data_IF_511814575149
#
_entry.id   IF_511814575149
#
_cell.length_a   1.000
_cell.length_b   1.000
_cell.length_c   1.000
_cell.angle_alpha   90.00
_cell.angle_beta   90.00
_cell.angle_gamma   90.00
#
_symmetry.space_group_name_H-M   'P 1'
#
loop_
_entity.id
_entity.type
_entity.pdbx_description
1 polymer ?
#
# COMPACT_ATOMS: atom_id res chain seq x y z
N UNK A 1 0.50 18.38 -2.31
CA UNK A 1 -0.78 17.89 -2.39
C UNK A 1 -0.56 16.92 -4.58
N UNK A 2 -0.28 17.95 -4.83
CA UNK A 2 -0.17 17.62 -6.61
C UNK A 2 0.63 16.34 -6.71
N UNK A 3 2.15 16.62 -6.40
CA UNK A 3 3.10 15.25 -6.32
C UNK A 3 2.28 13.84 -5.74
N UNK A 4 1.31 13.40 -5.48
CA UNK A 4 1.04 12.31 -4.98
C UNK A 4 0.02 12.02 -6.02
N UNK A 5 -0.53 12.94 -7.16
CA UNK A 5 -1.77 12.65 -7.60
C UNK A 5 -1.54 11.34 -8.82
N UNK A 6 -2.50 10.80 -9.80
CA UNK A 6 -2.17 10.15 -10.67
C UNK A 6 -2.08 10.52 -11.92
N UNK A 7 -0.71 10.92 -12.73
CA UNK A 7 -0.85 11.23 -14.07
C UNK A 7 -1.70 10.82 -15.04
N UNK A 8 -2.21 9.62 -14.83
CA UNK A 8 -2.90 9.16 -15.85
C UNK A 8 -3.75 7.70 -15.64
N UNK A 9 -4.41 7.07 -16.15
CA UNK A 9 -4.83 5.68 -15.54
C UNK A 9 -3.89 4.79 -15.21
N UNK A 10 -2.92 4.44 -16.61
CA UNK A 10 -1.76 3.64 -16.14
C UNK A 10 -0.87 3.85 -15.36
N UNK A 11 -0.70 4.87 -14.93
CA UNK A 11 0.22 5.59 -13.83
C UNK A 11 -0.75 5.10 -12.33
N UNK A 12 -1.91 5.61 -12.68
CA UNK A 12 -3.04 4.91 -11.54
C UNK A 12 -3.19 3.16 -11.39
N UNK A 13 -2.90 2.42 -12.24
CA UNK A 13 -2.75 0.79 -12.35
C UNK A 13 -2.00 0.22 -11.58
N UNK A 14 -0.70 1.18 -11.66
CA UNK A 14 1.05 1.04 -11.19
C UNK A 14 0.77 1.23 -9.55
N UNK A 15 0.08 2.18 -8.96
CA UNK A 15 0.03 2.44 -8.20
C UNK A 15 -1.20 1.68 -7.62
N UNK A 16 -1.69 1.23 -7.52
CA UNK A 16 -2.86 -0.20 -7.43
C UNK A 16 -2.00 -1.57 -7.22
N UNK A 17 -1.45 -1.48 -8.12
CA UNK A 17 -0.47 -2.75 -8.31
C UNK A 17 0.31 -2.99 -6.95
N UNK A 18 1.15 -1.83 -6.89
CA UNK A 18 1.80 -1.40 -5.40
C UNK A 18 1.27 -1.78 -4.24
N UNK A 19 -0.06 -1.08 -3.94
CA UNK A 19 -0.52 -1.42 -3.07
C UNK A 19 -1.32 -3.05 -2.79
N UNK A 20 -1.56 -3.32 -3.47
CA UNK A 20 -2.07 -5.16 -3.45
C UNK A 20 -0.81 -5.58 -3.28
N UNK A 21 0.45 -5.48 -3.71
CA UNK A 21 1.39 -6.49 -3.76
C UNK A 21 2.30 -6.16 -2.21
N UNK A 22 1.64 -5.06 -1.39
CA UNK A 22 1.93 -4.78 -0.02
C UNK A 22 1.33 -5.32 0.91
N UNK A 23 -0.06 -5.23 0.39
CA UNK A 23 -0.98 -6.07 0.80
C UNK A 23 -0.39 -7.73 1.45
N UNK A 24 -0.37 -8.19 0.09
CA UNK A 24 0.24 -9.71 -0.34
C UNK A 24 1.62 -10.22 0.83
N UNK A 25 2.39 -9.24 0.74
CA UNK A 25 3.51 -9.53 1.22
C UNK A 25 3.45 -8.74 2.75
N UNK A 26 2.58 -8.19 3.21
CA UNK A 26 1.95 -8.24 4.35
C UNK A 26 1.38 -8.85 5.27
N UNK A 27 0.79 -9.76 4.56
CA UNK A 27 -0.15 -10.53 5.41
C UNK A 27 -1.87 -9.97 5.30
N UNK A 28 -1.93 -9.29 4.71
CA UNK A 28 -3.06 -8.20 4.96
C UNK A 28 -4.16 -8.14 3.93
N UNK A 29 -3.92 -8.81 3.14
CA UNK A 29 -4.64 -9.56 1.85
C UNK A 29 -6.14 -9.85 2.26
N UNK A 30 -6.60 -10.10 3.69
CA UNK A 30 -7.61 -10.48 4.40
C UNK A 30 -8.61 -9.28 4.55
N UNK A 31 -7.48 -7.81 4.21
CA UNK A 31 -8.00 -6.53 4.76
C UNK A 31 -8.65 -5.92 3.54
N UNK A 32 -8.75 -6.65 2.32
CA UNK A 32 -9.09 -6.29 1.19
C UNK A 32 -10.52 -6.58 0.39
N UNK A 33 -11.18 -5.88 0.37
CA UNK A 33 -12.54 -6.40 -0.32
C UNK A 33 -12.40 -6.80 -2.04
N UNK A 34 -11.96 -4.83 -2.61
CA UNK A 34 -11.83 -5.74 -4.11
C UNK A 34 -10.94 -4.66 -4.39
N UNK A 35 -10.25 -4.05 -5.99
CA UNK A 35 -10.05 -2.94 -6.21
C UNK A 35 -10.90 -2.34 -7.86
N UNK A 36 -10.98 -1.09 -7.59
CA UNK A 36 -11.98 -0.01 -8.55
C UNK A 36 -11.31 0.56 -9.38
N UNK A 37 -10.76 0.64 -10.46
CA UNK A 37 -9.89 1.46 -11.10
C UNK A 37 -10.84 2.86 -11.41
N UNK A 38 -11.84 2.78 -11.56
CA UNK A 38 -13.30 3.87 -11.87
C UNK A 38 -13.36 4.50 -10.55
N UNK A 39 -13.01 4.16 -9.56
CA UNK A 39 -13.19 4.96 -8.63
C UNK A 39 -12.76 6.75 -8.84
N UNK A 40 -14.34 7.16 -8.14
CA UNK A 40 -14.79 8.64 -8.40
C UNK A 40 -13.34 9.62 -7.82
N UNK A 41 -13.08 9.09 -6.51
CA UNK A 41 -12.05 9.05 -5.60
C UNK A 41 -10.71 8.64 -5.86
N UNK A 42 -9.62 8.97 -5.94
CA UNK A 42 -7.82 8.02 -5.87
C UNK A 42 -8.21 7.23 -4.52
N UNK A 43 -9.02 7.83 -3.44
CA UNK A 43 -9.05 7.00 -2.04
C UNK A 43 -9.52 5.57 -2.03
N UNK A 44 -10.55 5.80 -2.99
CA UNK A 44 -11.60 4.84 -2.86
C UNK A 44 -10.89 3.86 -3.89
N UNK A 45 -10.08 3.65 -4.62
CA UNK A 45 -9.07 2.22 -5.75
C UNK A 45 -8.99 1.27 -5.00
N UNK A 46 -8.75 1.13 -3.48
CA UNK A 46 -8.22 0.26 -2.88
C UNK A 46 -9.95 0.16 -1.94
N UNK A 47 -10.94 -0.70 -2.22
CA UNK A 47 -12.28 -1.18 -0.92
C UNK A 47 -11.42 -1.82 -0.36
N UNK A 48 -11.46 -1.24 1.34
CA UNK A 48 -10.71 -2.06 2.39
C UNK A 48 -12.01 -2.74 3.16
N UNK A 49 -11.84 -3.99 3.57
CA UNK A 49 -12.85 -4.40 4.57
C UNK A 49 -12.80 -4.02 6.14
N UNK A 50 -14.35 -3.55 6.45
CA UNK A 50 -14.51 -3.10 7.67
C UNK A 50 -13.59 -3.06 8.84
N UNK A 51 -13.07 -4.41 9.12
CA UNK A 51 -11.72 -4.35 9.98
C UNK A 51 -10.69 -3.52 10.16
N UNK A 52 -10.43 -3.18 8.57
CA UNK A 52 -9.34 -2.16 8.47
C UNK A 52 -9.85 -0.82 9.27
N UNK A 53 -10.85 -0.73 9.17
CA UNK A 53 -10.96 0.85 10.14
C UNK A 53 -11.87 0.61 11.41
N UNK A 54 -11.95 -0.58 11.87
CA UNK A 54 -12.62 -0.92 12.66
C UNK A 54 -11.61 -1.51 13.79
N UNK A 55 -11.21 -1.16 14.98
CA UNK A 55 -10.65 -1.41 16.35
C UNK A 55 -11.42 -1.48 17.59
N UNK A 56 -12.88 -1.40 17.57
CA UNK A 56 -13.69 -1.55 18.90
C UNK A 56 -14.81 -2.60 19.45
N UNK A 57 -13.79 -3.80 19.59
CA UNK A 57 -15.18 -4.85 20.21
C UNK A 57 -14.64 -4.82 21.81
N UNK A 58 -16.10 -4.43 22.78
CA UNK A 58 -15.85 -4.30 24.53
C UNK A 58 -15.25 -5.99 24.74
N UNK A 59 -14.67 -6.81 24.37
CA UNK A 59 -14.55 -7.91 24.45
C UNK A 59 -13.01 -7.76 24.64
N UNK A 60 -12.20 -7.20 23.77
CA UNK A 60 -10.78 -7.33 23.20
C UNK A 60 -10.48 -6.25 24.54
N UNK A 61 -9.10 -6.24 24.70
CA UNK A 61 -8.59 -5.33 25.65
C UNK A 61 -7.73 -4.12 25.18
N UNK A 62 -7.83 -3.15 26.02
CA UNK A 62 -6.95 -1.93 25.03
C UNK A 62 -6.01 -1.99 24.33
N UNK A 63 -4.89 -3.03 25.06
CA UNK A 63 -3.90 -3.07 24.82
C UNK A 63 -3.72 -3.94 22.93
N UNK A 64 -5.05 -5.04 22.81
CA UNK A 64 -4.89 -5.60 21.60
C UNK A 64 -5.87 -4.67 20.65
N UNK A 65 -6.63 -3.68 21.08
CA UNK A 65 -7.39 -3.02 20.28
C UNK A 65 -6.41 -1.68 19.55
N UNK A 66 -5.00 -1.40 20.68
CA UNK A 66 -4.07 -0.39 20.11
C UNK A 66 -3.46 -1.64 19.34
N UNK A 67 -2.65 -2.28 19.52
CA UNK A 67 -1.68 -3.12 18.57
C UNK A 67 -2.06 -3.59 17.42
N UNK A 68 -3.78 -3.60 16.80
CA UNK A 68 -4.79 -3.85 15.73
C UNK A 68 -4.85 -2.50 15.39
N UNK A 69 -4.89 -1.15 16.02
CA UNK A 69 -4.54 0.43 15.49
C UNK A 69 -3.07 0.21 14.36
N UNK A 70 -2.17 0.43 15.67
CA UNK A 70 -0.68 0.43 14.75
C UNK A 70 -0.70 -0.62 13.97
N UNK A 71 -1.12 -1.61 13.72
CA UNK A 71 -1.06 -2.61 12.41
C UNK A 71 -1.46 -1.40 11.28
N UNK A 72 -2.70 -1.74 11.33
CA UNK A 72 -3.61 -0.94 10.32
C UNK A 72 -2.69 0.01 10.21
N UNK A 73 -2.34 0.79 11.01
CA UNK A 73 -1.04 2.17 10.50
C UNK A 73 -0.18 1.56 9.69
N UNK A 74 0.42 0.49 10.38
CA UNK A 74 1.83 0.38 9.33
C UNK A 74 1.46 -0.53 7.74
N UNK A 75 0.08 -1.15 7.84
CA UNK A 75 -0.31 -1.44 6.53
C UNK A 75 -0.30 -0.56 5.87
N UNK A 76 -1.29 0.60 6.19
CA UNK A 76 -1.59 1.82 5.34
C UNK A 76 -0.27 2.66 4.92
N UNK A 77 0.43 2.80 5.78
CA UNK A 77 2.02 3.49 5.46
C UNK A 77 2.44 2.61 3.88
N UNK A 78 2.41 1.23 4.99
CA UNK A 78 3.10 0.66 3.27
C UNK A 78 2.82 0.45 2.01
N UNK A 79 1.26 0.70 2.33
CA UNK A 79 0.46 0.21 1.09
C UNK A 79 1.41 1.66 0.12
N UNK A 80 0.81 3.21 0.59
CA UNK A 80 1.41 4.34 0.45
C UNK A 80 2.92 4.60 -0.16
N UNK A 81 3.86 3.70 0.75
CA UNK A 81 5.05 3.66 -0.27
C UNK A 81 5.20 2.23 -1.26
N UNK A 82 4.39 1.56 -0.96
CA UNK A 82 4.66 0.44 -2.35
C UNK A 82 3.76 1.44 -3.79
N UNK A 83 3.05 1.87 -3.57
CA UNK A 83 1.93 3.06 -4.17
C UNK A 83 3.08 3.78 -5.18
N UNK A 84 4.17 4.59 -5.07
CA UNK A 84 5.25 5.36 -5.00
C UNK A 84 5.73 4.47 -5.56
N UNK A 85 6.70 3.58 -4.80
CA UNK A 85 8.10 2.80 -6.04
C UNK A 85 7.41 1.85 -6.64
N UNK A 86 6.01 1.56 -6.73
CA UNK A 86 5.13 1.01 -7.99
C UNK A 86 5.58 1.91 -9.22
N UNK A 87 5.03 2.65 -9.13
CA UNK A 87 4.96 4.22 -10.24
C UNK A 87 6.33 4.69 -10.60
N UNK A 88 7.09 4.99 -9.37
CA UNK A 88 8.53 5.52 -10.05
C UNK A 88 9.46 4.43 -10.36
N UNK A 89 9.78 2.76 -10.17
CA UNK A 89 10.62 2.78 -9.80
C UNK A 89 10.30 1.34 -11.52
N UNK A 90 9.13 0.87 -10.99
CA UNK A 90 8.13 0.13 -11.89
C UNK A 90 8.07 0.52 -13.48
N UNK A 91 6.66 1.51 -13.27
CA UNK A 91 6.35 2.42 -14.12
C UNK A 91 7.41 3.17 -14.67
N UNK A 92 8.07 4.06 -13.90
CA UNK A 92 8.57 5.20 -14.33
C UNK A 92 10.14 5.08 -14.64
N UNK A 93 10.41 3.83 -14.20
CA UNK A 93 12.33 3.09 -14.36
C UNK A 93 13.13 3.98 -13.30
N UNK A 94 12.22 5.11 -12.41
CA UNK A 94 13.93 5.66 -12.00
C UNK A 94 13.42 5.65 -10.36
N UNK A 95 14.31 6.10 -9.06
CA UNK A 95 14.10 6.37 -7.50
C UNK A 95 13.33 7.06 -7.62
N UNK A 96 12.31 7.07 -6.52
CA UNK A 96 11.20 7.74 -5.97
C UNK A 96 12.14 8.97 -5.63
N UNK A 97 11.66 10.46 -5.33
CA UNK A 97 12.55 11.66 -5.38
C UNK A 97 12.66 11.50 -4.14
N UNK A 98 13.73 12.24 -3.36
CA UNK A 98 13.89 12.45 -2.43
C UNK A 98 12.63 13.39 -1.34
N UNK A 99 12.55 14.46 -1.86
CA UNK A 99 11.31 15.46 -1.54
C UNK A 99 9.93 14.42 -1.32
N UNK A 100 9.80 14.01 -2.52
CA UNK A 100 8.26 12.53 -2.22
C UNK A 100 8.46 12.06 -1.38
N UNK A 101 9.62 11.40 -1.07
CA UNK A 101 9.67 10.42 0.11
C UNK A 101 9.76 10.83 1.47
N UNK A 102 10.25 12.30 1.74
CA UNK A 102 10.22 13.61 2.85
C UNK A 102 9.03 13.59 2.82
N UNK A 103 8.01 14.04 2.19
CA UNK A 103 6.42 14.65 2.20
C UNK A 103 6.11 13.33 2.49
N UNK A 104 6.01 12.00 2.16
CA UNK A 104 5.02 11.04 2.60
C UNK A 104 5.40 10.71 4.15
N UNK A 105 6.91 10.81 4.62
CA UNK A 105 7.45 10.43 5.74
C UNK A 105 7.13 11.66 6.98
N UNK A 106 6.62 12.53 6.35
CA UNK A 106 5.81 13.69 7.60
C UNK A 106 4.02 13.43 7.31
N UNK A 107 3.93 13.32 6.21
CA UNK A 107 2.44 12.46 6.19
C UNK A 107 2.20 11.39 7.61
N UNK A 108 3.31 10.29 7.44
CA UNK A 108 3.30 9.73 7.80
C UNK A 108 3.11 9.75 9.60
N UNK A 109 4.20 10.50 9.96
CA UNK A 109 4.03 11.06 11.21
C UNK A 109 2.82 12.07 11.83
N UNK A 110 2.16 12.95 11.13
CA UNK A 110 0.83 13.38 11.31
C UNK A 110 -0.21 12.32 11.65
N UNK A 111 -0.07 11.12 10.74
CA UNK A 111 -1.13 10.34 10.95
C UNK A 111 -1.00 9.01 12.18
N UNK A 112 0.61 9.37 12.26
CA UNK A 112 1.20 8.14 13.65
C UNK A 112 0.66 8.76 15.14
N UNK A 113 0.92 10.23 14.62
CA UNK A 113 1.25 10.75 16.11
C UNK A 113 -0.69 11.19 16.60
N UNK A 114 -1.76 11.37 15.86
CA UNK A 114 -2.72 11.28 15.94
C UNK A 114 -4.20 10.14 16.07
N UNK A 115 -3.70 9.07 15.40
CA UNK A 115 -4.37 7.95 15.53
C UNK A 115 -4.26 7.12 16.36
N UNK A 116 -2.45 7.00 16.28
CA UNK A 116 -1.94 5.53 16.97
C UNK A 116 -1.14 6.06 18.49
N UNK A 117 -1.32 7.30 18.56
CA UNK A 117 -0.17 7.74 19.82
C UNK A 117 0.89 7.74 20.03
N UNK A 118 1.84 7.51 18.57
CA UNK A 118 3.17 6.94 18.31
C UNK A 118 3.94 8.25 17.93
N UNK A 119 5.20 7.96 19.18
CA UNK A 119 6.15 8.88 19.23
C UNK A 119 7.20 9.17 17.84
N UNK A 120 7.33 10.08 17.26
CA UNK A 120 8.19 10.36 16.58
C UNK A 120 9.40 9.09 15.94
N UNK A 121 10.02 8.57 16.35
CA UNK A 121 10.91 7.67 17.02
C UNK A 121 10.80 6.38 16.47
N UNK A 122 9.14 6.12 16.63
CA UNK A 122 8.41 5.19 16.78
C UNK A 122 8.16 5.14 15.12
N UNK A 123 7.24 5.90 14.70
CA UNK A 123 7.55 6.17 13.72
C UNK A 123 8.22 6.16 12.31
N UNK A 124 9.39 6.61 12.49
CA UNK A 124 10.75 6.48 11.94
C UNK A 124 11.45 5.18 11.97
N UNK A 125 11.19 4.50 13.30
CA UNK A 125 11.78 3.03 13.15
C UNK A 125 10.81 2.47 11.88
N UNK A 126 9.04 2.54 11.85
CA UNK A 126 8.35 1.45 11.05
C UNK A 126 8.35 2.16 9.61
N UNK A 127 8.54 3.47 9.47
CA UNK A 127 8.36 3.86 8.23
C UNK A 127 9.74 3.35 7.41
N UNK A 128 11.05 3.39 7.87
CA UNK A 128 12.05 3.32 7.08
C UNK A 128 12.35 1.64 7.20
N UNK A 129 11.69 0.66 8.18
CA UNK A 129 11.71 -0.28 7.68
C UNK A 129 10.91 -0.56 6.53
N UNK A 130 9.63 -0.20 6.64
CA UNK A 130 8.67 -0.71 5.25
C UNK A 130 9.48 0.13 3.82
N UNK A 131 9.92 1.10 4.09
CA UNK A 131 10.54 1.92 2.83
C UNK A 131 11.45 1.14 2.21
N UNK A 132 12.77 1.12 3.29
CA UNK A 132 14.21 -0.01 2.59
C UNK A 132 13.29 -1.49 2.45
N UNK A 133 12.79 -1.89 2.90
CA UNK A 133 11.96 -3.10 2.78
C UNK A 133 11.48 -3.19 0.98
N UNK A 134 10.37 -2.25 0.72
CA UNK A 134 10.05 -2.48 -0.24
C UNK A 134 10.63 -1.98 -1.49
N UNK A 135 11.79 -0.62 -1.38
CA UNK A 135 12.78 -0.59 -2.64
C UNK A 135 13.41 -1.64 -2.88
N UNK A 136 13.99 -2.56 -2.00
CA UNK A 136 14.67 -3.65 -2.48
C UNK A 136 13.50 -4.31 -3.26
N UNK A 137 12.46 -4.68 -2.99
CA UNK A 137 11.24 -5.03 -3.46
C UNK A 137 11.22 -5.06 -4.65
N UNK A 138 10.47 -3.82 -4.83
CA UNK A 138 10.30 -3.16 -5.90
C UNK A 138 11.40 -2.76 -7.35
N UNK A 139 12.87 -3.38 -6.79
CA UNK A 139 14.19 -3.14 -7.16
C UNK A 139 14.28 -4.31 -8.14
N UNK A 140 13.34 -5.30 -7.76
CA UNK A 140 13.94 -7.14 -7.80
C UNK A 140 13.07 -7.23 -9.16
N UNK A 141 13.34 -7.71 -10.44
CA UNK A 141 12.83 -7.85 -11.43
C UNK A 141 11.84 -8.93 -11.52
N UNK A 142 11.66 -9.61 -10.94
CA UNK A 142 10.77 -11.05 -10.63
C UNK A 142 9.14 -10.07 -10.45
N UNK A 143 9.66 -9.48 -9.06
CA UNK A 143 8.92 -8.62 -8.75
C UNK A 143 8.13 -7.62 -9.67
N UNK A 144 8.73 -6.63 -10.46
CA UNK A 144 8.69 -5.76 -11.20
C UNK A 144 7.54 -6.89 -12.42
N UNK A 145 7.87 -7.63 -13.05
CA UNK A 145 7.38 -8.61 -14.31
C UNK A 145 6.10 -8.43 -13.42
N UNK A 146 5.39 -8.73 -12.08
CA UNK A 146 4.03 -9.23 -11.89
C UNK A 146 3.75 -8.05 -11.88
N UNK A 147 4.09 -6.95 -11.05
CA UNK A 147 3.51 -6.01 -11.12
C UNK A 147 3.02 -5.18 -12.50
N UNK A 148 4.04 -5.22 -13.73
CA UNK A 148 3.47 -4.93 -14.89
C UNK A 148 2.51 -6.36 -15.69
N UNK A 149 2.17 -7.30 -14.85
CA UNK A 149 1.16 -7.84 -15.59
C UNK A 149 -0.43 -7.83 -14.44
N UNK A 150 0.10 -7.03 -13.43
CA UNK A 150 -1.07 -7.06 -12.32
C UNK A 150 -1.32 -5.55 -12.96
N UNK A 151 -0.98 -4.78 -13.28
CA UNK A 151 -1.02 -3.24 -13.78
C UNK A 151 -2.05 -3.27 -15.13
N UNK A 152 -1.53 -4.14 -16.07
CA UNK A 152 -1.97 -4.68 -17.17
C UNK A 152 -3.31 -5.30 -17.34
N UNK A 153 -4.03 -6.60 -16.63
CA UNK A 153 -4.85 -7.35 -16.09
C UNK A 153 -5.56 -6.04 -15.49
N UNK A 154 -5.33 -5.23 -14.64
CA UNK A 154 -6.33 -4.51 -13.98
C UNK A 154 -6.73 -3.06 -14.57
N UNK A 155 -6.19 -2.45 -15.70
CA UNK A 155 -5.86 -1.50 -17.07
C UNK A 155 -7.20 -2.05 -17.57
N UNK A 156 -7.00 -3.89 -18.46
CA UNK A 156 -7.88 -4.19 -18.78
C UNK A 156 -9.57 -4.60 -18.22
N UNK A 157 -9.47 -5.19 -17.02
CA UNK A 157 -10.73 -5.48 -16.41
C UNK A 157 -11.19 -4.34 -15.43
N UNK A 158 -10.65 -3.18 -15.23
CA UNK A 158 -11.26 -2.43 -14.07
C UNK A 158 -11.33 -2.02 -13.05
N UNK A 159 -11.82 -3.46 -12.34
CA UNK A 159 -11.94 -3.68 -11.73
C UNK A 159 -11.65 -5.43 -11.04
N UNK A 160 -10.66 -5.33 -9.64
CA UNK A 160 -10.24 -6.68 -9.38
C UNK A 160 -10.89 -7.33 -8.33
N UNK A 161 -11.74 -8.22 -7.96
CA UNK A 161 -12.24 -9.11 -6.68
C UNK A 161 -10.78 -9.25 -5.42
N UNK A 162 -10.67 -9.49 -4.50
CA UNK A 162 -9.44 -10.37 -3.73
C UNK A 162 -9.53 -11.38 -4.53
N UNK A 163 -10.41 -12.50 -4.62
CA UNK A 163 -9.85 -13.34 -5.27
C UNK A 163 -8.95 -13.17 -6.54
N UNK A 164 -9.20 -12.36 -7.55
CA UNK A 164 -8.09 -12.04 -8.72
C UNK A 164 -6.88 -11.58 -8.07
N UNK A 165 -6.94 -10.72 -7.17
CA UNK A 165 -5.77 -10.18 -6.64
C UNK A 165 -5.12 -11.26 -5.88
N UNK A 166 -5.36 -12.28 -5.54
CA UNK A 166 -4.59 -13.34 -4.97
C UNK A 166 -3.90 -13.92 -6.33
N UNK A 167 -4.79 -14.35 -7.01
CA UNK A 167 -4.53 -14.92 -8.43
C UNK A 167 -3.17 -14.46 -9.20
N UNK A 168 -3.42 -13.25 -9.43
CA UNK A 168 -2.42 -12.69 -10.58
C UNK A 168 -1.07 -12.38 -8.82
N UNK A 169 -1.13 -12.41 -8.17
CA UNK A 169 -0.02 -12.25 -6.98
C UNK A 169 0.39 -13.61 -6.88
N UNK A 170 -0.16 -15.06 -7.53
CA UNK A 170 -0.08 -16.27 -6.97
C UNK A 170 2.05 -15.93 -7.35
N UNK A 171 2.42 -15.67 -8.47
CA UNK A 171 3.96 -15.91 -8.82
C UNK A 171 4.99 -15.27 -7.79
N UNK A 172 4.53 -14.41 -6.56
CA UNK A 172 5.27 -13.77 -5.94
C UNK A 172 5.73 -14.76 -4.83
N UNK A 173 4.86 -16.16 -4.67
CA UNK A 173 4.90 -16.99 -3.90
C UNK A 173 6.34 -17.42 -3.65
N UNK A 174 6.69 -17.41 -4.98
CA UNK A 174 7.77 -18.34 -6.13
C UNK A 174 8.78 -18.08 -6.12
N UNK A 175 9.07 -16.44 -6.05
CA UNK A 175 10.40 -15.62 -5.52
C UNK A 175 11.16 -15.53 -4.63
#
# INVERSE_FOLDING_TARGET
>A
MEKFRYIDDVDRAYGAAGMAISLVIYDGDSLLYSINLDADDPHDIMEMSPDFFFAGNPVVSAKAAWTQIVNNFSIGVSMLIANLMCRHLVHGGHAVPDEVARDLKEAAHDDGAGACALEPDEVDRLFNKSYTYLWRLFSHQGVQAVAHDFASALSSRRTLSRLDVLELLQPLRML
#
